data_IF_276129595061
#
_entry.id   IF_276129595061
#
_cell.length_a   1.000
_cell.length_b   1.000
_cell.length_c   1.000
_cell.angle_alpha   90.00
_cell.angle_beta   90.00
_cell.angle_gamma   90.00
#
_symmetry.space_group_name_H-M   'P 1'
#
loop_
_entity.id
_entity.type
_entity.pdbx_description
1 polymer ?
#
# COMPACT_ATOMS: atom_id res chain seq x y z
N UNK A 1 20.59 -5.02 -0.28
CA UNK A 1 19.72 -6.06 -1.56
C UNK A 1 19.16 -7.17 -0.90
N UNK A 2 17.93 -7.10 -1.04
CA UNK A 2 17.37 -8.20 0.18
C UNK A 2 17.90 -9.62 -0.05
N UNK A 3 18.68 -9.76 0.93
CA UNK A 3 19.01 -10.95 1.99
C UNK A 3 18.62 -11.39 2.90
N UNK A 4 17.15 -11.37 3.06
CA UNK A 4 16.09 -11.87 4.13
C UNK A 4 15.35 -12.93 3.82
N UNK A 5 15.49 -13.47 4.97
CA UNK A 5 14.53 -14.97 4.92
C UNK A 5 13.26 -13.72 4.91
N UNK A 6 12.10 -14.38 3.77
CA UNK A 6 10.86 -14.43 3.57
C UNK A 6 10.16 -13.84 4.93
N UNK A 7 9.43 -13.13 4.92
CA UNK A 7 9.07 -12.31 5.85
C UNK A 7 7.44 -13.33 5.27
N UNK A 8 7.19 -14.45 6.55
CA UNK A 8 6.02 -15.11 6.79
C UNK A 8 4.79 -14.42 6.79
N UNK A 9 4.28 -14.00 5.16
CA UNK A 9 3.19 -13.45 5.04
C UNK A 9 2.61 -14.61 3.94
N UNK A 10 1.28 -14.49 4.43
CA UNK A 10 0.43 -15.88 4.30
C UNK A 10 0.39 -15.82 2.19
N UNK A 11 0.31 -16.79 1.84
CA UNK A 11 0.37 -16.79 0.34
C UNK A 11 -1.16 -16.34 0.24
N UNK A 12 -1.70 -15.33 -0.93
CA UNK A 12 -2.81 -14.93 -1.38
C UNK A 12 -3.39 -16.35 -2.04
N UNK A 13 -3.13 -17.14 -1.23
CA UNK A 13 -4.17 -18.76 -1.85
C UNK A 13 -5.61 -18.40 -2.57
N UNK A 14 -5.09 -18.75 -4.05
CA UNK A 14 -6.14 -18.80 -5.14
C UNK A 14 -6.24 -17.32 -5.69
N UNK A 15 -5.91 -15.62 -5.18
CA UNK A 15 -6.36 -14.76 -5.73
C UNK A 15 -5.76 -14.43 -7.08
N UNK A 16 -6.19 -14.04 -8.30
CA UNK A 16 -5.94 -13.86 -9.74
C UNK A 16 -6.61 -12.90 -9.77
N UNK A 17 -5.47 -12.33 -10.54
CA UNK A 17 -6.08 -10.54 -11.60
C UNK A 17 -6.63 -11.02 -12.30
N UNK A 18 -7.70 -9.87 -12.46
CA UNK A 18 -8.46 -9.88 -13.34
C UNK A 18 -7.69 -9.14 -14.45
N UNK A 19 -7.67 -10.09 -15.79
CA UNK A 19 -6.89 -9.66 -17.02
C UNK A 19 -7.11 -8.27 -17.80
N UNK A 20 -8.71 -8.25 -17.72
CA UNK A 20 -9.05 -6.52 -17.83
C UNK A 20 -8.60 -5.52 -17.65
N UNK A 21 -8.16 -5.80 -16.02
CA UNK A 21 -8.00 -4.57 -15.78
C UNK A 21 -6.03 -4.23 -15.92
N UNK A 22 -5.65 -5.84 -16.03
CA UNK A 22 -4.21 -5.30 -16.22
C UNK A 22 -4.26 -4.97 -17.97
N UNK A 23 -4.93 -5.71 -18.53
CA UNK A 23 -4.97 -5.18 -19.73
C UNK A 23 -5.07 -3.91 -20.66
N UNK A 24 -5.89 -3.43 -19.24
CA UNK A 24 -5.48 -1.45 -19.80
C UNK A 24 -5.26 -0.86 -18.73
N UNK A 25 -4.77 -1.48 -17.73
CA UNK A 25 -4.29 -0.50 -16.64
C UNK A 25 -2.83 0.21 -16.81
N UNK A 26 -2.12 0.88 -16.83
CA UNK A 26 -1.30 1.72 -16.33
C UNK A 26 -0.58 1.88 -14.91
N UNK A 27 0.64 1.17 -14.88
CA UNK A 27 1.50 1.07 -13.67
C UNK A 27 2.23 2.44 -13.55
N UNK A 28 2.06 2.86 -11.96
CA UNK A 28 2.06 4.05 -11.35
C UNK A 28 3.01 3.30 -10.08
N UNK A 29 4.26 4.00 -9.82
CA UNK A 29 5.06 4.26 -8.47
C UNK A 29 5.30 5.40 -8.28
N UNK A 30 4.92 6.06 -7.48
CA UNK A 30 4.92 7.64 -6.57
C UNK A 30 6.20 7.33 -6.22
N UNK A 31 6.95 6.30 -5.71
CA UNK A 31 7.92 5.68 -4.87
C UNK A 31 8.83 4.94 -6.07
N UNK A 32 10.17 5.84 -6.18
CA UNK A 32 10.97 5.37 -6.90
C UNK A 32 11.88 4.08 -6.53
N UNK A 33 11.72 4.33 -4.96
CA UNK A 33 12.06 2.90 -4.67
C UNK A 33 11.82 1.80 -4.69
N UNK A 34 10.41 1.57 -5.14
CA UNK A 34 9.80 0.66 -5.39
C UNK A 34 9.69 -0.32 -6.91
N UNK A 35 10.46 0.60 -7.36
CA UNK A 35 10.35 1.27 -9.12
C UNK A 35 11.98 0.28 -9.17
N UNK A 36 13.16 0.43 -8.72
CA UNK A 36 13.98 0.26 -8.64
C UNK A 36 14.58 -1.36 -7.83
N UNK A 37 13.13 -1.25 -7.06
CA UNK A 37 13.39 -2.75 -6.74
C UNK A 37 12.69 -3.79 -7.22
N UNK A 38 12.26 -3.59 -7.48
CA UNK A 38 11.15 -4.27 -8.64
C UNK A 38 12.07 -5.19 -9.91
N UNK A 39 12.41 -3.69 -10.15
CA UNK A 39 13.25 -4.00 -11.42
C UNK A 39 14.73 -4.83 -11.26
N UNK A 40 15.57 -4.65 -10.08
CA UNK A 40 16.22 -5.58 -9.84
C UNK A 40 15.86 -6.45 -9.53
N UNK A 41 14.87 -6.94 -8.82
CA UNK A 41 14.32 -8.29 -8.02
C UNK A 41 14.28 -9.19 -9.15
N UNK A 42 13.40 -8.59 -10.57
CA UNK A 42 13.47 -9.02 -11.99
C UNK A 42 14.42 -9.42 -12.68
N UNK A 43 15.43 -8.75 -12.76
CA UNK A 43 16.50 -8.71 -13.46
C UNK A 43 17.49 -9.95 -12.51
N UNK A 44 17.21 -9.89 -11.46
CA UNK A 44 18.20 -11.21 -11.34
C UNK A 44 17.38 -12.03 -10.41
N UNK A 45 16.27 -12.49 -10.58
CA UNK A 45 15.60 -13.90 -10.17
C UNK A 45 14.62 -13.83 -11.68
N UNK A 46 14.91 -14.26 -13.09
CA UNK A 46 14.18 -14.25 -13.98
C UNK A 46 13.55 -15.50 -13.79
N UNK A 47 13.75 -16.30 -13.76
CA UNK A 47 12.85 -17.17 -13.58
C UNK A 47 11.75 -17.61 -12.43
N UNK A 48 11.63 -16.86 -11.52
CA UNK A 48 10.44 -16.70 -10.65
C UNK A 48 9.87 -15.52 -10.90
N UNK A 49 10.17 -14.15 -11.44
CA UNK A 49 9.61 -13.23 -12.02
C UNK A 49 9.26 -13.09 -13.11
N UNK A 50 9.20 -13.93 -14.08
CA UNK A 50 9.16 -14.16 -15.61
C UNK A 50 8.10 -13.41 -16.21
N UNK A 51 7.39 -12.45 -15.10
CA UNK A 51 5.57 -11.61 -15.70
C UNK A 51 5.68 -10.83 -15.00
N UNK A 52 4.74 -9.77 -15.54
CA UNK A 52 4.43 -8.66 -14.34
C UNK A 52 3.31 -8.63 -13.31
N UNK A 53 2.88 -9.90 -13.09
CA UNK A 53 2.01 -10.13 -12.33
C UNK A 53 2.35 -10.75 -11.57
N UNK A 54 3.28 -11.89 -11.29
CA UNK A 54 4.40 -11.91 -10.44
C UNK A 54 4.97 -11.12 -10.21
N UNK A 55 5.68 -10.06 -10.49
CA UNK A 55 6.75 -9.08 -10.22
C UNK A 55 5.12 -7.91 -9.09
N UNK A 56 3.97 -7.44 -9.51
CA UNK A 56 3.07 -7.16 -8.95
C UNK A 56 2.72 -7.97 -7.69
N UNK A 57 2.29 -9.18 -7.54
CA UNK A 57 2.31 -10.12 -6.62
C UNK A 57 3.54 -9.89 -5.57
N UNK A 58 4.48 -9.70 -6.18
CA UNK A 58 5.34 -9.53 -4.79
C UNK A 58 5.55 -8.40 -4.61
N UNK A 59 5.36 -7.21 -5.18
CA UNK A 59 5.31 -6.18 -4.53
C UNK A 59 3.74 -5.39 -3.11
N UNK A 60 2.74 -6.42 -4.18
CA UNK A 60 1.72 -6.62 -3.10
C UNK A 60 2.15 -7.38 -1.65
N UNK A 61 2.87 -8.86 -1.99
CA UNK A 61 3.27 -9.02 -1.04
C UNK A 61 3.81 -8.70 0.38
N UNK A 62 5.07 -8.15 -0.07
CA UNK A 62 5.87 -7.07 0.67
C UNK A 62 5.87 -5.56 1.10
N UNK A 63 4.11 -5.37 0.96
CA UNK A 63 3.95 -4.21 0.73
C UNK A 63 4.46 -2.86 0.12
N UNK A 64 5.29 -3.05 -0.97
CA UNK A 64 5.77 -1.91 -1.92
C UNK A 64 4.61 -0.99 -2.20
N UNK A 65 4.71 0.01 -2.28
CA UNK A 65 3.74 0.68 -2.52
C UNK A 65 3.27 0.86 -4.52
N UNK A 66 2.27 0.61 -4.92
CA UNK A 66 2.01 0.99 -6.54
C UNK A 66 0.80 1.43 -6.86
N UNK A 67 0.24 1.71 -7.81
CA UNK A 67 -1.48 1.83 -8.24
C UNK A 67 -1.06 1.64 -9.81
N UNK A 68 -1.93 0.94 -10.11
CA UNK A 68 -3.01 0.63 -11.31
C UNK A 68 -4.06 1.41 -11.76
N UNK A 69 -3.69 2.40 -12.93
CA UNK A 69 -4.62 3.27 -13.72
C UNK A 69 -5.34 2.82 -14.75
N UNK A 70 -6.54 2.96 -14.46
CA UNK A 70 -7.22 2.62 -15.67
C UNK A 70 -7.50 4.33 -16.38
N UNK A 71 -7.96 4.38 -17.75
CA UNK A 71 -8.41 4.98 -18.55
C UNK A 71 -9.89 5.45 -18.10
N UNK A 72 -9.98 6.90 -17.59
CA UNK A 72 -11.17 7.12 -17.21
C UNK A 72 -12.30 7.14 -18.09
N UNK A 73 -12.24 6.90 -19.67
CA UNK A 73 -13.28 6.52 -20.40
C UNK A 73 -13.56 4.94 -20.14
N UNK A 74 -13.20 4.42 -19.72
CA UNK A 74 -12.94 2.52 -19.39
C UNK A 74 -13.54 2.55 -18.11
N UNK A 75 -13.67 3.36 -17.13
CA UNK A 75 -13.70 2.69 -15.94
C UNK A 75 -15.12 2.31 -15.72
N UNK A 76 -16.39 2.71 -16.07
CA UNK A 76 -17.68 1.97 -16.31
C UNK A 76 -17.97 0.53 -16.93
N UNK A 77 -16.34 -0.04 -17.55
CA UNK A 77 -16.06 -1.23 -18.26
C UNK A 77 -16.04 -2.36 -16.87
N UNK A 78 -15.44 -1.66 -15.91
CA UNK A 78 -15.39 -2.59 -14.69
C UNK A 78 -16.76 -2.75 -13.69
N UNK A 79 -17.54 -1.88 -14.05
CA UNK A 79 -18.87 -2.28 -13.24
C UNK A 79 -19.53 -3.18 -12.49
N UNK A 80 -19.24 -3.50 -11.24
CA UNK A 80 -20.07 -4.77 -10.38
C UNK A 80 -21.37 -4.98 -10.72
N UNK A 81 -21.92 -5.85 -12.01
CA UNK A 81 -23.28 -6.19 -12.15
C UNK A 81 -24.32 -6.44 -10.94
N UNK A 82 -23.71 -7.37 -10.28
CA UNK A 82 -24.32 -7.87 -8.81
C UNK A 82 -24.71 -6.13 -7.26
N UNK A 83 -23.87 -5.69 -8.07
CA UNK A 83 -24.07 -4.51 -6.47
C UNK A 83 -25.45 -3.53 -6.81
N UNK A 84 -26.39 -4.29 -5.49
CA UNK A 84 -27.59 -3.87 -6.02
C UNK A 84 -28.33 -2.02 -5.76
N UNK A 85 -29.17 -1.56 -6.10
CA UNK A 85 -29.50 -0.73 -6.23
C UNK A 85 -29.32 0.42 -4.72
N UNK A 86 -29.58 -0.80 -3.61
CA UNK A 86 -29.70 -0.33 -2.24
C UNK A 86 -28.32 -0.46 -1.50
N UNK A 87 -27.45 -1.13 -2.31
CA UNK A 87 -26.25 -0.81 -1.92
C UNK A 87 -25.53 0.58 -2.72
N UNK A 88 -26.01 0.37 -4.18
CA UNK A 88 -25.07 2.01 -4.42
C UNK A 88 -25.92 2.91 -3.98
N UNK A 89 -27.25 3.60 -3.25
CA UNK A 89 -27.53 4.47 -2.53
C UNK A 89 -26.99 4.77 -0.93
N UNK A 90 -26.49 3.28 -0.60
CA UNK A 90 -25.80 3.60 0.76
C UNK A 90 -24.44 4.09 0.60
N UNK A 91 -24.10 3.75 -0.17
CA UNK A 91 -22.41 4.08 -0.52
C UNK A 91 -22.32 5.62 -1.51
N UNK A 92 -23.42 6.16 -1.92
CA UNK A 92 -23.36 7.56 -2.93
C UNK A 92 -23.69 8.38 -1.65
N UNK A 93 -23.77 8.22 -0.28
CA UNK A 93 -23.37 9.26 0.80
C UNK A 93 -21.72 9.64 1.15
N UNK A 94 -21.21 8.60 1.02
CA UNK A 94 -19.64 8.56 1.31
C UNK A 94 -18.59 8.93 0.12
N UNK A 95 -19.48 8.55 -1.41
CA UNK A 95 -18.61 9.79 -2.24
C UNK A 95 -19.28 10.82 -2.58
N UNK A 96 -20.44 11.67 -1.86
CA UNK A 96 -21.06 12.66 -2.02
C UNK A 96 -19.56 13.84 -2.05
N UNK A 97 -19.93 14.92 -2.77
CA UNK A 97 -18.96 15.99 -2.74
C UNK A 97 -19.41 16.70 -1.58
N UNK A 98 -17.90 17.03 -0.64
CA UNK A 98 -17.75 17.36 0.57
C UNK A 98 -17.82 16.49 2.47
N UNK A 99 -18.19 15.15 1.67
CA UNK A 99 -17.52 14.34 2.69
C UNK A 99 -16.60 14.19 3.38
N UNK A 100 -16.37 14.09 4.62
CA UNK A 100 -15.33 13.91 4.85
C UNK A 100 -15.39 13.02 6.36
N UNK A 101 -14.57 11.47 6.50
CA UNK A 101 -14.28 11.58 8.23
C UNK A 101 -14.25 11.98 8.71
N UNK A 102 -15.13 12.34 10.00
CA UNK A 102 -14.65 13.10 11.12
C UNK A 102 -13.11 12.18 12.00
N UNK A 103 -12.60 12.75 12.57
CA UNK A 103 -11.27 12.50 13.49
C UNK A 103 -11.90 12.04 14.66
N UNK A 104 -11.31 10.11 15.07
CA UNK A 104 -12.07 9.98 16.69
C UNK A 104 -11.70 11.32 18.08
N UNK A 105 -12.11 11.13 18.88
CA UNK A 105 -12.43 11.84 20.19
C UNK A 105 -11.78 11.12 21.00
N UNK A 106 -10.79 10.94 22.28
CA UNK A 106 -10.75 10.04 23.24
C UNK A 106 -11.81 10.40 23.88
N UNK A 107 -12.39 9.27 24.40
CA UNK A 107 -13.57 9.11 24.93
C UNK A 107 -13.48 9.11 26.24
N UNK A 108 -12.29 9.12 26.98
CA UNK A 108 -12.31 9.32 28.44
C UNK A 108 -12.80 8.26 29.16
N UNK A 109 -12.77 6.83 28.58
CA UNK A 109 -13.65 5.91 29.29
C UNK A 109 -12.21 4.69 29.44
N UNK A 110 -10.97 5.12 28.99
CA UNK A 110 -10.39 4.09 29.33
C UNK A 110 -9.49 3.44 28.14
N UNK A 111 -8.50 2.81 27.68
CA UNK A 111 -8.24 2.32 26.44
C UNK A 111 -8.80 1.22 25.73
N UNK A 112 -9.77 0.21 26.43
CA UNK A 112 -10.05 -0.57 25.53
C UNK A 112 -11.49 -0.12 25.22
N UNK A 113 -12.00 0.43 26.33
CA UNK A 113 -13.71 1.62 25.50
C UNK A 113 -13.13 2.06 23.89
N UNK A 114 -11.85 3.04 24.10
CA UNK A 114 -11.79 3.32 22.73
C UNK A 114 -11.24 2.69 22.19
N UNK A 115 -10.86 1.41 22.33
CA UNK A 115 -10.21 0.57 21.48
C UNK A 115 -11.43 -0.26 20.08
N UNK A 116 -12.44 -0.43 21.48
CA UNK A 116 -13.54 -0.75 20.83
C UNK A 116 -14.35 0.33 19.65
N UNK A 117 -14.02 1.85 20.09
CA UNK A 117 -14.75 2.55 19.31
C UNK A 117 -13.87 2.97 17.55
N UNK A 118 -12.56 2.32 17.78
CA UNK A 118 -11.50 2.34 16.56
C UNK A 118 -11.98 1.07 16.06
N UNK A 119 -12.27 -0.03 16.93
CA UNK A 119 -12.32 -1.12 16.34
C UNK A 119 -14.02 -1.01 15.03
N UNK A 120 -14.64 -0.36 15.68
CA UNK A 120 -16.46 -0.51 14.74
C UNK A 120 -16.18 0.72 13.73
N UNK A 121 -15.39 1.48 13.91
CA UNK A 121 -14.78 2.43 12.30
C UNK A 121 -14.34 1.84 11.88
N UNK A 122 -12.96 1.15 12.21
CA UNK A 122 -11.90 0.41 11.32
C UNK A 122 -12.89 -0.12 10.03
N UNK A 123 -14.07 -1.72 11.06
CA UNK A 123 -14.69 -2.28 9.84
C UNK A 123 -15.83 -1.75 9.20
N UNK A 124 -16.07 -0.53 9.64
CA UNK A 124 -17.12 0.48 8.61
C UNK A 124 -16.20 0.51 7.07
N UNK A 125 -14.71 1.60 7.81
CA UNK A 125 -13.86 1.46 6.64
C UNK A 125 -13.28 1.13 6.02
N UNK A 126 -12.80 -0.62 6.10
CA UNK A 126 -12.63 -1.70 5.24
C UNK A 126 -13.43 -2.39 4.42
N UNK A 127 -14.93 -1.77 5.18
CA UNK A 127 -15.80 -2.30 4.24
C UNK A 127 -15.97 -1.67 3.14
N UNK A 128 -15.81 -0.29 2.91
CA UNK A 128 -16.09 0.34 1.69
C UNK A 128 -15.46 0.13 0.86
N UNK A 129 -15.81 -0.17 -0.74
CA UNK A 129 -15.14 -0.54 -1.77
C UNK A 129 -13.68 0.30 -1.81
N UNK A 130 -13.35 1.07 -1.82
CA UNK A 130 -11.65 1.80 -1.62
C UNK A 130 -11.10 1.57 -0.92
N UNK A 131 -11.22 0.84 -0.28
CA UNK A 131 -10.43 0.09 0.92
C UNK A 131 -9.16 -0.55 0.20
N UNK A 132 -9.42 -1.57 -0.72
CA UNK A 132 -8.42 -2.05 -1.46
C UNK A 132 -7.53 -1.24 -1.50
N UNK A 133 -7.42 0.52 -1.78
CA UNK A 133 -5.98 1.29 -2.22
C UNK A 133 -5.04 1.18 -1.00
N UNK A 134 -5.62 0.70 -0.17
CA UNK A 134 -4.50 0.17 1.60
C UNK A 134 -3.26 -0.73 0.88
N UNK A 135 -4.08 -1.52 0.03
CA UNK A 135 -3.13 -2.83 -0.75
C UNK A 135 -2.06 -2.18 -1.43
N UNK A 136 -2.69 -1.27 -2.15
CA UNK A 136 -1.36 -0.13 -3.29
C UNK A 136 -0.88 0.54 -2.51
N UNK A 137 -1.36 1.38 -1.62
CA UNK A 137 0.01 2.31 -0.69
C UNK A 137 0.75 1.50 0.44
N UNK A 138 0.67 -0.03 0.20
CA UNK A 138 1.46 -0.50 0.69
C UNK A 138 1.80 -0.61 2.49
N UNK A 139 3.33 -0.66 2.97
CA UNK A 139 3.57 -0.24 4.16
C UNK A 139 2.83 -1.12 5.32
N UNK A 140 2.34 -0.26 6.40
CA UNK A 140 1.90 -0.22 7.81
C UNK A 140 0.36 -0.32 7.27
N UNK A 141 -0.14 0.36 5.71
CA UNK A 141 -1.48 0.99 6.04
C UNK A 141 -1.86 -0.62 5.46
N UNK A 142 -1.44 -0.67 4.54
CA UNK A 142 -1.43 -2.92 4.18
C UNK A 142 -1.75 -3.42 5.17
N UNK A 143 -0.20 -3.35 6.38
CA UNK A 143 -0.59 -4.65 7.25
C UNK A 143 -1.92 -4.78 7.94
N UNK A 144 -2.27 -3.28 8.75
CA UNK A 144 -3.50 -3.32 9.46
C UNK A 144 -5.01 -3.34 8.84
N UNK A 145 -4.90 -3.12 7.23
CA UNK A 145 -5.76 -3.25 6.56
C UNK A 145 -5.92 -4.70 6.52
N UNK A 146 -5.21 -5.60 5.95
CA UNK A 146 -4.82 -7.15 5.74
C UNK A 146 -5.10 -8.11 7.25
N UNK A 147 -4.95 -7.25 8.11
CA UNK A 147 -4.91 -7.75 9.40
C UNK A 147 -6.84 -7.92 9.97
N UNK A 148 -7.35 -7.13 9.53
CA UNK A 148 -8.87 -6.97 9.95
C UNK A 148 -9.35 -6.78 9.22
N UNK A 149 -9.33 -6.94 7.37
CA UNK A 149 -9.63 -7.30 6.54
C UNK A 149 -9.18 -8.42 5.09
N UNK A 150 -9.10 -10.01 6.28
CA UNK A 150 -7.99 -10.64 5.17
C UNK A 150 -8.27 -10.79 3.70
N UNK A 151 -9.48 -10.61 3.45
CA UNK A 151 -9.98 -11.04 2.00
C UNK A 151 -9.98 -9.64 1.10
N UNK A 152 -9.62 -8.36 1.66
CA UNK A 152 -8.93 -7.02 0.90
C UNK A 152 -8.08 -6.72 0.02
N UNK A 153 -6.70 -8.10 -0.29
CA UNK A 153 -5.68 -8.67 -1.02
C UNK A 153 -6.85 -8.78 -2.00
N UNK A 154 -7.34 -10.09 -1.85
CA UNK A 154 -8.27 -10.74 -2.98
C UNK A 154 -9.21 -9.74 -3.61
N UNK A 155 -9.89 -8.50 -3.11
CA UNK A 155 -10.71 -7.73 -3.67
C UNK A 155 -10.12 -6.41 -4.28
N UNK A 156 -8.76 -6.37 -4.30
CA UNK A 156 -7.54 -5.79 -5.06
C UNK A 156 -7.44 -6.70 -6.12
N UNK A 157 -7.55 -7.29 -6.17
CA UNK A 157 -6.86 -8.37 -7.87
C UNK A 157 -8.26 -8.40 -8.73
N UNK A 158 -9.36 -8.58 -8.07
CA UNK A 158 -10.59 -7.93 -8.76
C UNK A 158 -10.73 -6.87 -9.69
N UNK A 159 -9.79 -5.49 -9.64
CA UNK A 159 -9.87 -4.66 -10.59
C UNK A 159 -10.58 -3.45 -9.70
N UNK A 160 -10.64 -2.46 -10.31
CA UNK A 160 -11.10 -0.86 -9.70
C UNK A 160 -12.02 -1.21 -8.81
N UNK A 161 -12.11 -0.51 -7.72
CA UNK A 161 -13.88 -0.65 -7.09
C UNK A 161 -14.01 0.10 -7.08
N UNK A 162 -15.72 -0.31 -6.64
CA UNK A 162 -16.83 0.91 -7.17
C UNK A 162 -16.75 1.91 -7.09
N UNK A 163 -15.94 2.75 -6.18
CA UNK A 163 -15.76 4.10 -6.17
C UNK A 163 -14.87 4.31 -7.50
N UNK A 164 -14.51 4.01 -7.88
CA UNK A 164 -13.98 4.14 -9.87
C UNK A 164 -15.04 3.52 -10.65
N UNK A 165 -15.25 2.51 -10.53
CA UNK A 165 -16.53 1.98 -11.20
C UNK A 165 -17.57 2.71 -11.64
N UNK A 166 -18.56 2.64 -10.47
CA UNK A 166 -19.67 3.02 -10.52
C UNK A 166 -19.36 4.61 -10.04
N UNK A 167 -18.99 5.44 -9.40
CA UNK A 167 -19.05 6.90 -8.44
C UNK A 167 -18.20 7.36 -8.99
N UNK A 168 -16.86 7.03 -10.15
CA UNK A 168 -16.12 8.05 -10.69
C UNK A 168 -15.63 8.92 -9.67
N UNK A 169 -15.36 8.43 -8.41
CA UNK A 169 -14.40 9.45 -7.44
C UNK A 169 -13.25 9.15 -7.33
N UNK A 170 -12.50 7.86 -7.92
CA UNK A 170 -11.15 8.27 -8.11
C UNK A 170 -10.26 9.07 -8.05
N UNK A 171 -8.93 9.12 -7.35
CA UNK A 171 -7.70 9.37 -8.16
C UNK A 171 -7.34 9.65 -9.04
N UNK A 172 -7.23 10.54 -9.89
CA UNK A 172 -7.52 11.32 -11.00
C UNK A 172 -5.88 12.11 -11.23
N UNK A 173 -5.74 11.15 -12.40
CA UNK A 173 -3.95 11.56 -13.55
C UNK A 173 -4.04 11.88 -14.68
N UNK A 174 -3.26 12.99 -15.03
CA UNK A 174 -3.44 12.98 -16.39
C UNK A 174 -1.94 12.17 -16.79
N UNK A 175 -1.93 10.69 -17.84
CA UNK A 175 -0.49 10.72 -17.79
C UNK A 175 -0.51 10.58 -19.55
N UNK A 176 0.73 11.21 -20.21
CA UNK A 176 1.28 11.64 -21.01
C UNK A 176 2.32 10.35 -21.96
N UNK A 177 2.77 9.29 -21.50
CA UNK A 177 3.74 8.23 -21.52
C UNK A 177 3.00 6.94 -21.47
N UNK A 178 3.70 5.99 -21.95
CA UNK A 178 3.35 4.92 -21.65
C UNK A 178 2.22 3.83 -22.00
N UNK A 179 1.67 4.86 -22.80
CA UNK A 179 -0.18 4.49 -23.60
C UNK A 179 -1.02 5.46 -24.11
N UNK A 180 -1.85 5.89 -23.89
CA UNK A 180 -3.20 6.54 -24.64
C UNK A 180 -2.54 7.81 -24.01
N UNK A 181 -2.47 8.73 -24.70
CA UNK A 181 -2.48 10.40 -23.43
C UNK A 181 -3.74 10.63 -23.01
N UNK A 182 -3.71 10.93 -21.98
CA UNK A 182 -5.41 11.04 -21.75
C UNK A 182 -5.68 11.40 -20.04
N UNK A 183 -6.47 11.45 -19.57
CA UNK A 183 -7.09 11.37 -18.13
C UNK A 183 -7.33 9.48 -17.51
N UNK A 184 -6.39 9.22 -16.69
CA UNK A 184 -6.44 8.34 -16.19
C UNK A 184 -7.27 8.33 -14.44
N UNK A 185 -7.67 7.25 -13.58
CA UNK A 185 -8.10 6.87 -12.56
C UNK A 185 -7.74 5.96 -11.74
N UNK A 186 -7.37 5.90 -10.68
CA UNK A 186 -7.63 4.54 -9.61
C UNK A 186 -8.22 4.84 -8.27
N UNK A 187 -8.13 3.75 -7.42
CA UNK A 187 -9.17 3.86 -6.15
C UNK A 187 -7.79 5.10 -5.24
N UNK A 188 -8.57 5.31 -4.45
CA UNK A 188 -8.10 6.23 -3.23
C UNK A 188 -8.49 6.37 -2.13
N UNK A 189 -7.28 6.49 -1.17
CA UNK A 189 -8.16 6.61 0.50
C UNK A 189 -7.64 8.09 0.89
N UNK A 190 -7.88 8.90 1.59
CA UNK A 190 -8.25 10.35 1.89
C UNK A 190 -6.82 10.08 3.38
N UNK A 191 -6.49 11.34 3.16
CA UNK A 191 -5.35 10.89 4.95
C UNK A 191 -6.18 10.70 6.53
N UNK A 192 -7.63 11.52 6.17
CA UNK A 192 -8.91 10.96 7.07
C UNK A 192 -8.83 9.48 7.51
N UNK A 193 -9.12 8.52 6.22
CA UNK A 193 -9.50 7.51 6.11
C UNK A 193 -7.99 6.74 6.44
N UNK A 194 -6.54 7.03 6.10
CA UNK A 194 -5.35 6.63 6.69
C UNK A 194 -4.97 6.85 8.58
N UNK A 195 -5.82 7.55 8.52
CA UNK A 195 -5.63 8.25 10.37
C UNK A 195 -6.50 7.43 10.74
N UNK A 196 -7.76 6.94 10.13
CA UNK A 196 -8.73 6.48 11.48
C UNK A 196 -7.90 4.96 11.06
N UNK A 197 -7.68 4.58 9.86
CA UNK A 197 -6.83 3.45 9.97
C UNK A 197 -5.81 2.96 10.88
N UNK A 198 -5.43 3.67 11.22
CA UNK A 198 -3.98 4.06 12.35
C UNK A 198 -4.43 4.12 13.57
N UNK A 199 -5.79 4.24 13.99
CA UNK A 199 -6.17 4.46 15.35
C UNK A 199 -6.05 5.61 15.88
N UNK A 200 -5.97 7.32 14.65
CA UNK A 200 -5.61 8.12 15.25
C UNK A 200 -6.84 8.59 16.17
N UNK A 201 -6.89 9.19 17.17
CA UNK A 201 -7.49 10.05 18.11
C UNK A 201 -7.37 10.89 18.44
N UNK A 202 -7.44 12.45 18.55
CA UNK A 202 -7.12 13.88 18.74
C UNK A 202 -7.91 13.95 20.16
N UNK A 203 -6.44 13.88 20.71
CA UNK A 203 -6.27 14.57 21.95
C UNK A 203 -7.68 15.61 22.46
N UNK A 204 -7.92 15.27 23.50
CA UNK A 204 -8.76 16.24 24.55
C UNK A 204 -8.87 17.15 25.13
N UNK A 205 -7.48 16.71 26.17
CA UNK A 205 -6.46 17.72 26.56
C UNK A 205 -4.98 17.23 27.54
N UNK A 206 -4.21 17.98 27.53
CA UNK A 206 -3.08 17.44 28.33
C UNK A 206 -2.18 16.08 27.64
N UNK A 207 -2.54 15.25 26.62
CA UNK A 207 -1.94 14.17 26.14
C UNK A 207 -1.43 14.16 24.51
N UNK A 208 -1.95 15.47 24.11
CA UNK A 208 -1.31 15.47 22.53
C UNK A 208 -2.68 14.28 21.77
N UNK A 209 -2.05 14.56 20.28
CA UNK A 209 -2.70 13.51 19.41
C UNK A 209 -2.42 12.11 19.92
N UNK A 210 -2.72 10.91 19.52
CA UNK A 210 -2.60 9.73 19.76
C UNK A 210 -2.99 8.57 18.79
N UNK A 211 -1.56 7.88 18.40
CA UNK A 211 -2.47 6.49 17.02
C UNK A 211 -1.91 5.11 17.85
N UNK A 212 -2.67 4.27 17.17
CA UNK A 212 -2.79 2.77 18.23
C UNK A 212 -1.33 2.26 17.39
N UNK A 213 -1.64 2.58 15.94
CA UNK A 213 -0.45 2.15 15.04
C UNK A 213 0.56 3.15 14.63
N UNK A 214 1.66 2.48 14.48
CA UNK A 214 2.78 3.85 14.03
C UNK A 214 3.05 4.31 12.76
N UNK A 215 2.19 6.23 12.34
CA UNK A 215 2.07 6.30 11.32
C UNK A 215 3.51 6.14 10.30
N UNK A 216 3.59 5.58 9.02
CA UNK A 216 3.81 5.36 8.04
C UNK A 216 5.04 6.32 8.28
N UNK A 217 5.26 7.32 7.79
CA UNK A 217 6.05 8.67 7.82
C UNK A 217 7.48 8.32 9.14
N UNK A 218 6.63 8.10 10.54
CA UNK A 218 7.66 7.95 11.48
C UNK A 218 7.78 6.67 11.71
N UNK A 219 7.61 5.65 11.19
CA UNK A 219 8.06 4.16 10.68
C UNK A 219 8.98 4.28 9.68
N UNK A 220 8.90 4.62 8.93
CA UNK A 220 10.21 4.93 7.50
C UNK A 220 11.13 6.04 8.22
N UNK A 221 10.58 6.92 9.09
CA UNK A 221 12.16 7.75 9.34
C UNK A 221 12.78 7.02 10.68
N UNK A 222 12.10 6.62 11.11
CA UNK A 222 12.64 6.01 13.08
C UNK A 222 13.02 4.37 12.84
N UNK A 223 12.50 3.79 11.77
CA UNK A 223 12.89 2.92 11.88
C UNK A 223 14.10 1.83 10.96
N UNK A 224 15.06 1.19 10.87
CA UNK A 224 15.46 0.98 9.86
C UNK A 224 15.28 -0.39 8.88
N UNK A 225 13.98 -0.82 9.43
CA UNK A 225 13.74 -1.81 8.86
C UNK A 225 12.27 -1.76 8.26
N UNK A 226 11.96 -0.28 7.89
CA UNK A 226 10.66 0.07 7.27
C UNK A 226 10.99 1.02 5.86
N UNK A 227 11.38 0.78 4.72
CA UNK A 227 12.44 1.68 3.80
C UNK A 227 11.71 1.85 2.52
N UNK A 228 10.21 2.14 2.61
CA UNK A 228 9.03 1.39 1.58
C UNK A 228 8.98 0.09 1.04
N UNK A 229 8.77 -0.17 1.89
CA UNK A 229 8.34 -2.12 2.07
C UNK A 229 8.52 -2.77 3.61
N UNK A 230 7.71 -3.93 3.44
CA UNK A 230 7.83 -4.41 5.05
C UNK A 230 9.00 -5.42 5.08
N UNK A 231 10.21 -4.72 5.21
CA UNK A 231 11.03 -6.68 5.76
C UNK A 231 10.81 -6.94 6.54
N UNK A 232 11.90 -8.39 6.74
CA UNK A 232 11.34 -9.25 7.43
C UNK A 232 11.17 -8.58 8.97
N UNK A 233 12.50 -8.29 9.25
CA UNK A 233 12.24 -7.01 10.82
C UNK A 233 11.26 -6.51 11.19
N UNK A 234 10.76 -5.88 10.09
CA UNK A 234 9.17 -4.39 10.20
C UNK A 234 8.06 -5.60 10.36
N UNK A 235 8.25 -6.64 9.73
CA UNK A 235 7.08 -7.39 9.96
C UNK A 235 7.11 -7.96 11.23
N UNK A 236 8.09 -8.35 11.57
CA UNK A 236 8.28 -9.08 13.17
C UNK A 236 7.82 -7.57 14.21
N UNK A 237 8.13 -6.45 13.92
CA UNK A 237 8.04 -5.63 14.93
C UNK A 237 6.42 -5.32 15.01
N UNK A 238 5.71 -4.99 13.79
CA UNK A 238 4.26 -4.98 13.09
C UNK A 238 3.62 -6.36 14.18
N UNK A 239 3.78 -7.50 14.11
CA UNK A 239 3.39 -8.43 14.85
C UNK A 239 2.99 -8.80 15.73
N UNK A 240 4.64 -8.08 16.48
CA UNK A 240 4.71 -8.01 17.84
C UNK A 240 3.38 -6.87 18.76
N UNK A 241 3.63 -5.86 17.76
CA UNK A 241 2.35 -4.96 18.00
C UNK A 241 0.55 -5.34 18.17
N UNK A 242 0.75 -6.64 16.74
CA UNK A 242 -0.36 -6.81 16.57
C UNK A 242 -0.86 -8.23 17.58
N UNK A 243 0.23 -8.55 18.54
CA UNK A 243 -0.59 -9.80 19.42
C UNK A 243 0.16 -9.18 20.48
N UNK A 244 0.10 -8.01 20.90
CA UNK A 244 0.15 -7.27 22.27
C UNK A 244 -1.21 -6.73 22.20
N UNK A 245 -1.64 -5.83 21.08
CA UNK A 245 -3.28 -5.23 20.62
C UNK A 245 -4.33 -6.20 20.39
N UNK A 246 -4.17 -7.46 19.75
CA UNK A 246 -5.61 -8.38 19.69
C UNK A 246 -5.48 -9.82 20.68
N UNK A 247 -4.38 -9.94 21.08
CA UNK A 247 -4.04 -11.56 21.84
C UNK A 247 -4.20 -11.03 23.37
N UNK A 248 -3.17 -9.75 23.64
CA UNK A 248 -3.02 -9.60 24.72
C UNK A 248 -3.66 -8.61 25.47
N UNK A 249 -4.63 -8.11 24.62
CA UNK A 249 -5.17 -6.68 24.99
C UNK A 249 -4.79 -5.23 25.23
N UNK A 250 -3.62 -5.10 25.28
CA UNK A 250 -2.30 -4.11 25.46
C UNK A 250 -2.75 -2.82 24.85
N UNK A 251 -3.38 -1.97 25.08
CA UNK A 251 -3.86 -1.09 23.72
C UNK A 251 -3.38 0.26 23.89
N UNK A 252 -1.79 0.20 24.21
CA UNK A 252 -1.27 1.18 24.35
C UNK A 252 -1.13 2.47 23.12
N UNK A 253 -1.88 3.81 23.34
CA UNK A 253 -2.26 4.13 22.46
C UNK A 253 -0.88 5.50 22.59
N UNK A 254 -0.17 5.82 21.82
CA UNK A 254 1.20 6.55 21.77
C UNK A 254 0.87 7.71 20.92
N UNK A 255 1.30 8.39 21.57
CA UNK A 255 1.91 9.85 20.84
C UNK A 255 3.02 10.15 19.81
N UNK A 256 3.45 11.15 19.04
CA UNK A 256 4.47 10.96 18.12
C UNK A 256 6.26 10.53 18.78
N UNK A 257 5.82 11.58 19.98
CA UNK A 257 7.32 11.30 21.02
C UNK A 257 7.57 9.49 21.61
N UNK A 258 7.03 9.39 22.01
CA UNK A 258 6.60 7.86 22.62
C UNK A 258 6.51 6.47 21.40
N UNK A 259 6.31 7.04 19.86
CA UNK A 259 6.69 6.57 18.91
C UNK A 259 7.68 6.36 18.24
N UNK A 260 8.72 7.57 18.55
CA UNK A 260 9.86 7.88 18.32
C UNK A 260 10.35 7.12 19.13
N UNK A 261 10.63 7.13 20.30
CA UNK A 261 11.17 6.00 21.53
C UNK A 261 10.71 4.92 21.09
N UNK A 262 9.69 4.31 21.11
CA UNK A 262 9.48 3.00 20.44
C UNK A 262 10.46 2.41 19.12
N UNK A 263 10.22 3.15 18.86
CA UNK A 263 10.81 2.55 16.93
C UNK A 263 12.09 2.89 16.70
N UNK A 264 12.67 3.55 17.75
CA UNK A 264 14.34 4.17 18.13
C UNK A 264 14.73 2.38 18.79
N UNK A 265 13.92 2.23 19.83
CA UNK A 265 14.35 1.09 21.05
C UNK A 265 14.38 -0.36 19.67
N UNK A 266 13.31 -0.97 19.13
CA UNK A 266 13.05 -1.93 18.41
C UNK A 266 14.03 -1.70 17.18
N UNK A 267 14.18 -0.74 16.66
CA UNK A 267 15.88 -0.92 15.99
C UNK A 267 16.66 -1.34 16.08
N UNK A 268 16.86 -1.48 17.36
CA UNK A 268 18.10 -2.18 17.91
C UNK A 268 17.80 -3.62 18.11
N UNK A 269 18.84 -4.43 17.77
CA UNK A 269 18.69 -6.20 17.92
C UNK A 269 19.15 -6.74 16.51
N UNK A 270 19.39 -8.07 16.31
CA UNK A 270 19.81 -9.27 15.83
C UNK A 270 19.18 -9.04 14.00
N UNK A 271 17.85 -8.27 14.25
CA UNK A 271 17.18 -8.25 13.11
C UNK A 271 17.56 -6.74 12.41
N UNK A 272 18.27 -5.62 12.97
CA UNK A 272 18.51 -4.82 12.10
C UNK A 272 19.64 -4.68 10.92
N UNK A 273 19.29 -4.34 9.86
CA UNK A 273 19.70 -4.68 8.63
C UNK A 273 21.32 -3.94 8.96
N UNK A 274 22.08 -5.50 8.39
CA UNK A 274 23.60 -4.86 8.41
C UNK A 274 23.54 -3.40 7.73
N UNK A 275 22.97 -3.23 6.43
CA UNK A 275 23.38 -1.73 5.90
C UNK A 275 21.90 -1.82 5.30
N UNK A 276 21.69 -0.70 5.75
CA UNK A 276 20.40 0.85 5.46
C UNK A 276 20.49 1.45 4.58
N UNK A 277 19.78 0.82 2.84
CA UNK A 277 20.11 1.73 1.56
C UNK A 277 19.75 3.38 2.08
N UNK A 278 20.51 3.89 1.64
CA UNK A 278 19.92 5.38 1.69
C UNK A 278 19.67 5.88 0.26
N UNK A 279 19.68 7.33 0.33
CA UNK A 279 18.31 7.58 -0.79
C UNK A 279 19.29 7.86 -2.41
N UNK A 280 20.88 7.88 -2.01
CA UNK A 280 21.79 7.80 -3.01
C UNK A 280 22.22 6.30 -3.57
N UNK A 281 21.67 5.32 -3.09
CA UNK A 281 21.79 3.89 -3.86
C UNK A 281 20.63 3.50 -4.26
N UNK A 282 19.60 4.08 -4.31
CA UNK A 282 18.47 4.18 -5.28
C UNK A 282 18.73 4.75 -6.49
N UNK A 283 19.06 5.90 -6.59
CA UNK A 283 19.60 6.79 -7.48
C UNK A 283 20.43 6.38 -8.49
N UNK A 284 21.87 5.57 -7.69
CA UNK A 284 22.01 5.00 -8.35
C UNK A 284 22.01 3.86 -9.24
N UNK A 285 21.20 2.78 -8.14
CA UNK A 285 20.04 1.81 -8.90
C UNK A 285 19.67 2.43 -10.04
N UNK A 286 18.84 3.33 -9.81
CA UNK A 286 17.50 3.54 -11.47
C UNK A 286 18.94 4.18 -12.46
N UNK A 287 19.73 4.56 -12.52
CA UNK A 287 20.88 5.13 -12.89
C UNK A 287 20.92 3.86 -13.80
N UNK A 288 22.03 2.53 -13.32
CA UNK A 288 21.87 1.66 -13.48
C UNK A 288 21.45 0.66 -14.22
N UNK A 289 20.27 0.60 -13.90
CA UNK A 289 18.99 -0.43 -14.20
C UNK A 289 18.44 0.85 -15.09
N UNK A 290 18.43 1.54 -15.60
CA UNK A 290 17.98 2.54 -16.72
C UNK A 290 18.98 2.55 -18.18
N UNK A 291 20.39 2.51 -17.51
CA UNK A 291 21.04 2.15 -18.80
C UNK A 291 20.76 0.35 -19.35
N UNK A 292 21.03 -0.25 -18.42
CA UNK A 292 20.94 -2.11 -18.87
C UNK A 292 19.64 -2.41 -18.96
N UNK A 293 18.84 -1.68 -18.60
CA UNK A 293 16.93 -2.20 -18.71
C UNK A 293 16.09 -1.01 -19.23
N UNK A 294 16.42 -0.78 -20.60
CA UNK A 294 15.80 0.34 -20.90
C UNK A 294 14.34 0.42 -21.38
N UNK A 295 13.44 -0.74 -20.47
CA UNK A 295 12.24 -0.57 -20.63
C UNK A 295 11.51 0.50 -19.02
N UNK A 296 11.18 1.48 -19.31
CA UNK A 296 10.58 2.08 -18.33
C UNK A 296 9.23 1.59 -17.95
N UNK A 297 8.88 1.27 -16.70
CA UNK A 297 7.43 0.99 -16.12
C UNK A 297 6.86 1.63 -14.97
N UNK A 298 7.34 2.98 -14.98
CA UNK A 298 6.68 4.15 -14.75
C UNK A 298 5.60 4.68 -16.11
N UNK A 299 4.27 5.06 -15.48
CA UNK A 299 3.15 5.33 -16.24
C UNK A 299 3.09 4.33 -17.69
N UNK A 300 3.81 3.00 -17.73
CA UNK A 300 3.89 1.94 -18.70
C UNK A 300 2.28 1.20 -18.55
N UNK A 301 2.08 0.97 -19.47
CA UNK A 301 0.67 -0.19 -19.74
C UNK A 301 1.10 -1.77 -19.29
N UNK A 302 0.67 -2.23 -18.11
CA UNK A 302 0.63 -3.29 -17.71
C UNK A 302 0.94 -4.41 -18.58
N UNK A 303 0.13 -4.14 -19.79
CA UNK A 303 0.49 -5.41 -20.62
C UNK A 303 1.57 -5.47 -21.87
N UNK A 304 2.20 -4.18 -21.66
CA UNK A 304 3.60 -3.31 -22.41
C UNK A 304 4.62 -4.13 -21.83
N UNK A 305 4.90 -4.01 -20.30
CA UNK A 305 6.03 -4.91 -19.26
C UNK A 305 5.60 -6.13 -19.74
N UNK A 306 7.25 -6.43 -21.00
CA UNK A 306 7.85 -7.77 -21.20
C UNK A 306 8.98 -8.02 -20.00
N UNK A 307 8.43 -9.27 -19.41
CA UNK A 307 9.62 -10.04 -18.96
C UNK A 307 10.34 -11.31 -19.10
N UNK A 308 11.26 -11.72 -18.73
CA UNK A 308 12.70 -11.30 -18.42
C UNK A 308 13.21 -10.30 -19.40
N UNK A 309 13.50 -8.71 -18.79
CA UNK A 309 13.82 -7.95 -19.47
C UNK A 309 15.35 -8.08 -20.42
N UNK A 310 15.18 -7.29 -21.41
CA UNK A 310 16.79 -8.17 -22.39
C UNK A 310 18.09 -7.15 -21.98
N UNK A 311 19.01 -7.72 -21.54
CA UNK A 311 20.04 -6.80 -20.51
C UNK A 311 20.65 -6.04 -21.93
N UNK A 312 20.65 -4.72 -22.30
CA UNK A 312 21.62 -4.12 -23.34
C UNK A 312 23.06 -3.43 -22.49
N UNK A 313 23.91 -4.45 -23.44
CA UNK A 313 25.18 -3.47 -22.67
C UNK A 313 25.35 -2.43 -23.72
N UNK A 314 24.97 -1.89 -24.44
CA UNK A 314 25.59 -1.03 -25.51
C UNK A 314 24.86 0.55 -25.04
N UNK A 315 23.81 0.58 -24.14
CA UNK A 315 23.67 1.54 -23.52
C UNK A 315 24.47 2.17 -22.84
N UNK A 316 25.51 1.40 -22.06
CA UNK A 316 26.66 1.73 -20.86
C UNK A 316 27.33 3.24 -21.21
N UNK A 317 27.73 3.12 -22.75
CA UNK A 317 28.42 3.61 -23.62
C UNK A 317 28.20 4.73 -24.17
N UNK A 318 27.43 5.39 -24.08
CA UNK A 318 26.33 6.60 -24.56
C UNK A 318 26.63 7.74 -23.49
#
# INVERSE_FOLDING_TARGET
MIVEREPRLQPYVNAKWNIPWLDEGVLVMDDSRTLVRLKFLAATNPFALSNVKSVLELAVRFGMPFEIYIPLAKANDFRDPSLSMLAKNSLAAVYSAGYHDEPMTWAGLGEEHQYNIYLANLLHLLERPNAVAFIAKGGICKFVAELYAPNLAYRFFQGPSAQVSEFARGKTRRIEKGGQPGLYTSDQVSEAEVSMLLGYVKGASMGGDKTLWPPQALFEKYSAHMRGYISSGAYNMLDNLRRKIVNEQCYEWRNRQEWIAYLRGGSKGKFAPFHAPRAEDFELGSRMLGFSFPMDWECEKVSRIVLPETFDPNSILE
#
